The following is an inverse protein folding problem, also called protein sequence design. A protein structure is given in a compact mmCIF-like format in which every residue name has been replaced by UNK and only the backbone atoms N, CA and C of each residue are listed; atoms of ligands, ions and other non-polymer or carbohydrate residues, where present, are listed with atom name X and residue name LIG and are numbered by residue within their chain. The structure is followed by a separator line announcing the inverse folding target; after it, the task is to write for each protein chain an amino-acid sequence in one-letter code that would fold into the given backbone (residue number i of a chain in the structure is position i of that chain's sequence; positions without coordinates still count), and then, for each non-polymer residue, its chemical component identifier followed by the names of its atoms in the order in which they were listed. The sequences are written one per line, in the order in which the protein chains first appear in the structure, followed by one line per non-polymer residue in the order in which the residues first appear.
data_IF_369239549436
#
_entry.id   IF_369239549436
#
_cell.length_a   1.000
_cell.length_b   1.000
_cell.length_c   1.000
_cell.angle_alpha   90.00
_cell.angle_beta   90.00
_cell.angle_gamma   90.00
#
_symmetry.space_group_name_H-M   'P 1'
#
loop_
_entity.id
_entity.type
_entity.pdbx_description
1 polymer ?
#
# COMPACT_ATOMS: atom_id res chain seq x y z
N UNK A 1 -12.65 -1.97 -19.96
CA UNK A 1 -11.04 -2.36 -20.11
C UNK A 1 -11.04 -2.84 -18.75
N UNK A 2 -9.51 -2.77 -18.64
CA UNK A 2 -9.25 -3.55 -17.44
C UNK A 2 -7.79 -2.63 -17.15
N UNK A 3 -7.77 -2.26 -15.66
CA UNK A 3 -7.00 -1.44 -15.53
C UNK A 3 -5.73 -2.16 -14.76
N UNK A 4 -4.58 -2.03 -14.96
CA UNK A 4 -3.39 -2.39 -14.61
C UNK A 4 -2.92 -1.91 -13.45
N UNK A 5 -1.60 -2.23 -12.33
CA UNK A 5 -1.28 -1.24 -11.81
C UNK A 5 0.30 -2.58 -11.60
N UNK A 6 1.41 -1.69 -11.53
CA UNK A 6 2.94 -2.06 -11.26
C UNK A 6 3.37 -1.52 -9.60
N UNK A 7 3.67 -2.43 -8.73
CA UNK A 7 4.10 -1.64 -7.45
C UNK A 7 5.30 -2.62 -7.54
N UNK A 8 6.05 -1.40 -6.88
CA UNK A 8 7.24 -1.58 -6.49
C UNK A 8 8.16 -1.32 -4.94
N UNK A 9 8.53 -1.97 -4.42
CA UNK A 9 8.48 -1.68 -2.53
C UNK A 9 7.38 -1.14 -2.46
N UNK A 10 6.31 -1.09 -2.24
CA UNK A 10 5.14 -0.16 -1.99
C UNK A 10 4.79 0.58 -2.42
N UNK A 11 5.31 1.48 -3.77
CA UNK A 11 5.30 2.47 -4.61
C UNK A 11 4.49 1.98 -5.82
N UNK A 12 3.64 2.84 -5.92
CA UNK A 12 3.31 2.58 -7.06
C UNK A 12 4.09 3.24 -8.27
N UNK A 13 4.15 2.49 -9.09
CA UNK A 13 5.68 2.73 -10.39
C UNK A 13 5.01 2.50 -11.64
N UNK A 14 3.95 2.45 -11.74
CA UNK A 14 2.92 2.46 -13.36
C UNK A 14 1.69 2.02 -13.19
N UNK A 15 0.35 2.29 -13.78
CA UNK A 15 -0.94 2.42 -14.41
C UNK A 15 -1.06 2.20 -15.55
N UNK A 16 -1.94 1.57 -16.04
CA UNK A 16 -2.24 1.64 -17.27
C UNK A 16 -3.94 0.61 -17.52
N UNK A 17 -4.18 0.40 -19.07
CA UNK A 17 -5.30 0.10 -18.79
C UNK A 17 -5.11 -0.85 -20.72
N UNK A 18 -6.22 -1.94 -20.40
CA UNK A 18 -5.86 -3.09 -21.38
C UNK A 18 -6.85 -3.30 -22.01
N UNK A 19 -7.57 -2.86 -23.59
CA UNK A 19 -8.74 -2.89 -23.93
C UNK A 19 -8.92 -3.96 -24.47
N UNK A 20 -10.86 -4.47 -24.30
CA UNK A 20 -11.20 -5.41 -24.22
C UNK A 20 -11.12 -6.56 -25.41
N UNK A 21 -10.70 -7.98 -25.55
CA UNK A 21 -10.08 -8.76 -26.13
C UNK A 21 -8.49 -8.67 -26.57
N UNK A 22 -8.00 -7.71 -26.27
CA UNK A 22 -6.55 -7.34 -26.61
C UNK A 22 -6.25 -8.82 -26.20
N UNK A 23 -4.91 -9.31 -26.56
CA UNK A 23 -3.91 -10.32 -25.33
C UNK A 23 -3.43 -9.50 -24.00
N UNK A 24 -3.25 -10.44 -22.91
CA UNK A 24 -3.29 -9.41 -21.81
C UNK A 24 -1.57 -9.24 -21.85
N UNK A 25 -0.96 -10.26 -22.16
CA UNK A 25 0.45 -10.33 -21.73
C UNK A 25 1.61 -9.11 -22.08
N UNK A 26 1.72 -8.55 -23.87
CA UNK A 26 2.34 -7.89 -24.14
C UNK A 26 1.87 -6.21 -23.38
N UNK A 27 1.17 -6.04 -23.03
CA UNK A 27 0.78 -5.28 -22.25
C UNK A 27 1.21 -4.94 -20.32
N UNK A 28 1.39 -5.95 -20.12
CA UNK A 28 2.00 -6.12 -18.98
C UNK A 28 3.51 -5.90 -19.09
N UNK A 29 4.03 -6.42 -19.84
CA UNK A 29 5.62 -6.33 -20.39
C UNK A 29 5.93 -5.15 -20.49
N UNK A 30 5.06 -4.22 -21.68
CA UNK A 30 5.57 -2.97 -21.49
C UNK A 30 4.92 -2.34 -20.30
N UNK A 31 3.86 -2.09 -19.58
CA UNK A 31 3.85 -1.65 -18.19
C UNK A 31 4.89 -1.85 -17.56
N UNK A 32 5.50 -3.28 -17.15
CA UNK A 32 6.85 -3.01 -16.43
C UNK A 32 8.28 -2.59 -16.52
N UNK A 33 8.19 -2.39 -18.42
CA UNK A 33 9.31 -2.04 -19.01
C UNK A 33 9.33 -0.34 -18.64
N UNK A 34 8.05 0.26 -18.63
CA UNK A 34 8.06 1.50 -18.51
C UNK A 34 8.13 2.05 -17.29
N UNK A 35 7.73 1.34 -16.09
CA UNK A 35 7.48 1.30 -14.81
C UNK A 35 8.77 2.09 -14.15
N UNK A 36 8.55 3.02 -13.19
CA UNK A 36 9.81 3.95 -12.31
C UNK A 36 10.37 2.77 -12.04
N UNK A 37 11.73 3.12 -11.89
CA UNK A 37 12.63 2.53 -11.06
C UNK A 37 12.60 3.14 -9.31
N UNK A 38 12.32 2.14 -9.06
CA UNK A 38 12.09 2.06 -7.34
C UNK A 38 13.51 1.46 -6.57
N UNK A 39 14.26 2.11 -5.61
CA UNK A 39 15.15 1.25 -5.05
C UNK A 39 14.56 0.17 -4.18
N UNK A 40 14.87 -0.93 -3.69
CA UNK A 40 14.05 -1.26 -2.43
C UNK A 40 14.78 -0.07 -1.23
N UNK A 41 14.42 -0.07 0.05
CA UNK A 41 14.87 0.39 1.51
C UNK A 41 16.23 -0.17 1.65
N UNK A 42 16.98 0.92 2.03
CA UNK A 42 18.49 0.75 2.89
C UNK A 42 18.24 0.33 4.01
N UNK A 43 18.24 -1.00 4.14
CA UNK A 43 18.27 -1.55 5.79
C UNK A 43 18.20 -2.86 5.26
N UNK A 44 19.13 -4.12 5.44
CA UNK A 44 19.04 -5.55 6.09
C UNK A 44 17.81 -5.94 6.89
N UNK A 45 17.35 -5.39 8.09
CA UNK A 45 16.23 -5.33 9.29
C UNK A 45 14.73 -5.45 8.52
N UNK A 46 14.19 -6.69 8.74
CA UNK A 46 12.76 -6.59 8.34
C UNK A 46 11.91 -5.56 9.86
N UNK A 47 11.30 -4.97 9.36
CA UNK A 47 10.60 -4.15 10.27
C UNK A 47 11.43 -2.43 10.84
N UNK A 48 12.50 -1.92 10.37
CA UNK A 48 13.22 -0.87 10.59
C UNK A 48 13.52 -0.14 9.63
N UNK A 49 13.12 0.81 9.39
CA UNK A 49 13.77 2.24 9.02
C UNK A 49 14.63 2.78 10.34
N UNK A 50 16.01 2.46 9.93
CA UNK A 50 16.95 3.11 10.82
C UNK A 50 16.58 4.51 11.21
N UNK A 51 16.34 4.56 12.40
CA UNK A 51 16.44 6.11 13.02
C UNK A 51 17.39 6.76 12.29
N UNK A 52 17.30 8.37 11.38
CA UNK A 52 17.71 9.05 11.09
C UNK A 52 18.69 8.31 9.35
N UNK A 53 18.16 7.45 8.94
CA UNK A 53 18.60 7.22 7.39
C UNK A 53 17.89 7.82 6.86
N UNK A 54 18.29 8.56 5.56
CA UNK A 54 17.64 9.30 4.56
C UNK A 54 16.31 8.52 4.73
N UNK A 55 14.78 9.33 4.46
CA UNK A 55 13.88 8.29 3.57
C UNK A 55 13.80 8.07 2.48
N UNK A 56 14.26 6.77 2.46
CA UNK A 56 14.16 5.68 1.58
C UNK A 56 13.48 6.32 0.32
N UNK A 57 14.54 5.73 -0.81
CA UNK A 57 13.65 5.92 -2.05
C UNK A 57 12.31 4.96 -2.46
N UNK A 58 12.48 4.46 -1.36
CA UNK A 58 11.23 3.32 -1.48
C UNK A 58 10.10 4.40 -1.23
N UNK A 59 8.56 3.70 -0.75
CA UNK A 59 7.48 4.38 -0.94
C UNK A 59 7.28 5.21 1.02
N UNK A 60 6.52 5.40 1.44
CA UNK A 60 5.88 5.85 2.68
C UNK A 60 5.38 5.00 3.14
N UNK A 61 5.22 5.40 4.38
CA UNK A 61 4.19 3.80 5.39
C UNK A 61 2.88 4.64 4.60
N UNK A 62 2.02 5.90 4.73
CA UNK A 62 1.06 6.28 4.32
C UNK A 62 0.66 5.76 2.24
N UNK A 63 1.61 5.71 1.52
CA UNK A 63 1.66 5.22 -0.13
C UNK A 63 1.83 3.49 0.30
N UNK A 64 2.18 3.09 0.93
CA UNK A 64 2.52 1.14 1.25
C UNK A 64 0.53 1.12 2.01
N UNK A 65 0.16 1.92 2.54
CA UNK A 65 -1.08 1.78 3.44
C UNK A 65 -2.09 1.58 2.23
N UNK A 66 -2.15 3.21 1.48
CA UNK A 66 -2.95 3.05 0.56
C UNK A 66 -3.04 2.30 -0.45
N UNK A 67 -1.89 1.31 -1.06
CA UNK A 67 -1.50 0.00 -1.95
C UNK A 67 -2.26 -1.27 -1.22
N UNK A 68 -2.32 -1.59 -0.06
CA UNK A 68 -2.72 -2.16 0.74
C UNK A 68 -4.01 -2.18 0.96
N UNK A 69 -4.64 -1.49 1.33
CA UNK A 69 -5.83 -1.24 1.31
C UNK A 69 -6.75 -1.22 0.00
N UNK A 70 -5.97 -1.13 -1.15
CA UNK A 70 -6.31 -1.34 -2.61
C UNK A 70 -6.41 -2.69 -2.98
N UNK A 71 -5.18 -3.35 -2.26
CA UNK A 71 -4.93 -4.92 -2.55
C UNK A 71 -6.00 -5.67 -2.04
N UNK A 72 -6.44 -5.36 -0.80
CA UNK A 72 -7.59 -5.69 0.14
C UNK A 72 -8.95 -5.73 -1.07
N UNK A 73 -9.13 -4.82 -1.78
CA UNK A 73 -10.79 -4.76 -2.14
C UNK A 73 -11.16 -6.22 -3.16
N UNK A 74 -12.24 -6.86 -2.92
CA UNK A 74 -12.93 -7.02 -3.85
C UNK A 74 -12.44 -7.00 -5.36
N UNK A 75 -12.43 -7.50 -6.29
CA UNK A 75 -11.66 -7.60 -7.56
C UNK A 75 -10.35 -7.22 -8.14
N UNK A 76 -9.33 -7.48 -7.12
CA UNK A 76 -8.17 -6.95 -7.38
C UNK A 76 -7.53 -8.37 -7.75
N UNK A 77 -6.68 -8.22 -8.18
CA UNK A 77 -5.59 -9.56 -8.57
C UNK A 77 -4.18 -9.57 -9.49
N UNK A 78 -4.01 -10.00 -8.49
CA UNK A 78 -2.38 -10.41 -8.62
C UNK A 78 -1.89 -11.42 -9.85
N UNK A 79 -1.11 -11.04 -10.72
CA UNK A 79 -1.03 -11.17 -12.06
C UNK A 79 0.74 -12.20 -11.75
N UNK A 80 1.66 -11.18 -11.28
CA UNK A 80 2.92 -11.84 -10.99
C UNK A 80 3.54 -10.81 -9.90
N UNK A 81 4.23 -11.42 -9.13
CA UNK A 81 5.02 -11.06 -8.34
C UNK A 81 6.69 -11.84 -8.16
N UNK A 82 7.25 -10.62 -8.67
CA UNK A 82 9.13 -10.70 -8.37
C UNK A 82 9.37 -11.49 -6.26
N UNK A 83 10.52 -12.57 -6.75
CA UNK A 83 10.74 -12.58 -5.51
C UNK A 83 9.36 -13.19 -4.59
N UNK A 84 9.12 -13.29 -3.32
CA UNK A 84 8.23 -14.00 -2.57
C UNK A 84 7.05 -12.96 -2.07
N UNK A 85 5.69 -13.26 -2.23
CA UNK A 85 4.86 -12.42 -1.33
C UNK A 85 4.58 -13.03 0.11
N UNK A 86 5.27 -12.19 0.79
CA UNK A 86 5.14 -12.60 2.42
C UNK A 86 4.68 -11.96 3.48
N UNK A 87 4.03 -11.94 4.46
CA UNK A 87 3.90 -11.11 5.60
C UNK A 87 4.61 -11.26 6.79
N UNK A 88 5.01 -10.63 7.35
CA UNK A 88 6.40 -10.78 8.33
C UNK A 88 5.37 -11.27 9.50
N UNK A 89 6.05 -12.13 10.18
CA UNK A 89 5.31 -12.50 11.60
C UNK A 89 4.89 -11.94 12.68
N UNK A 90 5.67 -11.69 12.54
CA UNK A 90 5.75 -9.96 14.05
C UNK A 90 5.39 -8.62 13.54
N UNK A 91 4.48 -8.35 12.40
CA UNK A 91 3.80 -7.53 11.72
C UNK A 91 2.65 -7.03 12.45
N UNK A 92 2.36 -5.96 12.19
CA UNK A 92 0.88 -4.98 12.22
C UNK A 92 -0.36 -5.68 12.13
N UNK A 93 -0.32 -6.55 11.05
CA UNK A 93 -1.52 -7.22 10.74
C UNK A 93 -1.87 -8.65 11.59
N UNK A 94 -1.41 -8.91 12.04
CA UNK A 94 -1.51 -10.08 13.33
C UNK A 94 -2.50 -9.42 14.77
N UNK A 95 -2.05 -8.07 14.41
CA UNK A 95 -3.03 -6.97 15.42
C UNK A 95 -4.47 -6.35 15.03
N UNK A 96 -4.41 -6.76 13.24
CA UNK A 96 -5.81 -6.21 12.62
C UNK A 96 -7.37 -6.05 13.34
N UNK A 97 -7.78 -7.32 14.22
CA UNK A 97 -8.71 -7.59 14.67
C UNK A 97 -9.25 -6.36 15.99
N UNK A 98 -7.74 -6.61 16.72
CA UNK A 98 -7.75 -5.73 17.74
C UNK A 98 -7.65 -3.99 17.02
N UNK A 99 -7.18 -3.87 16.39
CA UNK A 99 -7.59 -1.81 15.77
C UNK A 99 -8.92 -1.86 15.34
N UNK A 100 -9.34 -2.72 14.59
CA UNK A 100 -10.48 -2.67 13.71
C UNK A 100 -11.67 -2.46 14.73
N UNK A 101 -11.41 -3.23 16.20
CA UNK A 101 -12.22 -2.84 17.27
C UNK A 101 -12.08 -1.62 18.01
N UNK A 102 -10.86 -1.04 17.84
CA UNK A 102 -10.20 0.30 18.69
C UNK A 102 -10.95 1.21 17.79
N UNK A 103 -11.16 1.14 16.39
CA UNK A 103 -12.21 2.22 15.42
C UNK A 103 -13.63 2.21 14.80
N UNK A 104 -13.59 0.84 15.48
CA UNK A 104 -15.46 0.82 15.71
C UNK A 104 -16.31 1.63 16.41
N UNK A 105 -15.60 2.18 17.55
CA UNK A 105 -16.04 3.22 18.41
C UNK A 105 -15.22 4.55 18.44
N UNK A 106 -15.66 5.46 17.84
CA UNK A 106 -15.27 6.90 18.00
C UNK A 106 -16.51 7.90 17.49
N UNK A 107 -17.45 8.01 18.37
CA UNK A 107 -18.48 9.04 18.18
C UNK A 107 -17.46 10.21 18.45
N UNK A 108 -17.31 11.62 17.89
CA UNK A 108 -16.63 12.58 18.19
C UNK A 108 -17.08 13.03 19.44
N UNK A 109 -17.07 13.10 20.43
CA UNK A 109 -17.89 13.88 21.51
C UNK A 109 -17.25 14.98 21.00
N UNK A 110 -19.07 15.66 21.27
CA UNK A 110 -19.39 16.88 20.98
C UNK A 110 -18.53 17.76 22.11
N UNK A 111 -18.10 19.16 21.31
CA UNK A 111 -17.44 19.91 22.11
C UNK A 111 -18.38 20.11 23.28
N UNK A 112 -18.49 19.93 24.41
CA UNK A 112 -19.68 20.41 25.70
C UNK A 112 -19.40 21.90 25.52
N UNK A 113 -20.77 22.17 24.76
CA UNK A 113 -21.04 24.02 24.57
C UNK A 113 -20.58 24.20 25.85
N UNK A 114 -19.26 25.10 25.53
CA UNK A 114 -19.10 26.29 26.42
C UNK A 114 -20.00 26.86 27.94
N UNK A 115 -19.37 26.58 28.95
CA UNK A 115 -20.56 27.18 30.00
C UNK A 115 -19.99 28.93 29.78
N UNK A 116 -21.16 29.62 29.56
CA UNK A 116 -21.20 31.06 28.79
C UNK A 116 -19.97 31.87 30.02
N UNK A 117 -19.26 32.53 29.38
CA UNK A 117 -17.91 33.35 29.94
C UNK A 117 -18.76 34.70 30.61
N UNK A 118 -19.03 34.92 31.80
CA UNK A 118 -19.55 35.97 32.72
C UNK A 118 -18.99 36.82 33.02
#
# INVERSE_FOLDING_TARGET
MRNWSVVRYGRLAAAGTVPPGAQPRPYVDALIATAETVFPPAGEAPGGVALGAPPSAGATAEEMECVLRWLDLPGVRLVEVDGTWTCPAHGAEGLREWIDKAYERHEPSHPRAGRPLR
#
